data_IF_996734588013
#
_entry.id   IF_996734588013
#
_cell.length_a   1.000
_cell.length_b   1.000
_cell.length_c   1.000
_cell.angle_alpha   90.00
_cell.angle_beta   90.00
_cell.angle_gamma   90.00
#
_symmetry.space_group_name_H-M   'P 1'
#
loop_
_entity.id
_entity.type
_entity.pdbx_description
1 polymer ?
#
# COMPACT_ATOMS: atom_id res chain seq x y z
N UNK A 1 -16.47 11.80 -24.28
CA UNK A 1 -15.44 11.18 -23.17
C UNK A 1 -16.10 9.91 -22.51
N UNK A 2 -15.55 8.92 -22.81
CA UNK A 2 -16.11 7.81 -22.31
C UNK A 2 -16.56 7.94 -20.46
N UNK A 3 -17.56 7.11 -20.40
CA UNK A 3 -17.78 7.42 -18.72
C UNK A 3 -17.80 6.03 -18.52
N UNK A 4 -16.93 5.49 -17.64
CA UNK A 4 -16.71 4.42 -16.92
C UNK A 4 -17.28 4.13 -15.44
N UNK A 5 -17.66 2.70 -15.21
CA UNK A 5 -18.60 2.63 -13.66
C UNK A 5 -17.68 1.51 -12.92
N UNK A 6 -16.92 1.18 -12.17
CA UNK A 6 -16.45 -0.01 -11.41
C UNK A 6 -17.55 0.35 -10.20
N UNK A 7 -18.26 -1.22 -10.31
CA UNK A 7 -18.90 -1.78 -8.96
C UNK A 7 -18.56 -3.26 -7.81
N UNK A 8 -18.41 -3.14 -7.04
CA UNK A 8 -17.71 -4.12 -6.34
C UNK A 8 -19.16 -4.63 -5.31
N UNK A 9 -18.92 -6.39 -5.34
CA UNK A 9 -19.85 -7.01 -4.05
C UNK A 9 -19.17 -7.90 -3.59
N UNK A 10 -18.45 -7.48 -2.21
CA UNK A 10 -18.19 -8.29 -1.00
C UNK A 10 -19.39 -8.76 0.03
N UNK A 11 -19.29 -10.26 0.14
CA UNK A 11 -20.45 -10.68 1.11
C UNK A 11 -19.96 -11.83 1.37
N UNK A 12 -19.61 -12.09 2.70
CA UNK A 12 -19.03 -12.95 3.41
C UNK A 12 -19.59 -14.38 3.36
N UNK A 13 -21.27 -14.58 3.69
CA UNK A 13 -22.24 -15.15 3.85
C UNK A 13 -22.74 -16.16 2.93
N UNK A 14 -22.66 -14.80 1.61
CA UNK A 14 -23.58 -15.58 -0.35
C UNK A 14 -21.86 -15.81 -0.99
N UNK A 15 -20.76 -16.04 -0.20
CA UNK A 15 -19.05 -16.31 -0.88
C UNK A 15 -19.07 -15.60 -1.96
N UNK A 16 -19.39 -14.34 -2.13
CA UNK A 16 -19.48 -13.04 -3.10
C UNK A 16 -18.32 -12.65 -2.95
N UNK A 17 -17.35 -12.25 -4.16
CA UNK A 17 -15.73 -11.20 -4.17
C UNK A 17 -15.99 -10.80 -5.88
N UNK A 18 -16.77 -9.93 -6.03
CA UNK A 18 -17.22 -10.06 -7.60
C UNK A 18 -16.54 -8.39 -8.02
N UNK A 19 -16.86 -8.13 -8.78
CA UNK A 19 -16.55 -7.22 -9.68
C UNK A 19 -17.27 -6.90 -10.74
N UNK A 20 -17.96 -5.55 -11.09
CA UNK A 20 -18.63 -5.54 -12.13
C UNK A 20 -18.18 -4.24 -12.58
N UNK A 21 -17.81 -4.07 -14.41
CA UNK A 21 -17.86 -2.71 -14.74
C UNK A 21 -18.11 -2.56 -16.20
N UNK A 22 -18.91 -1.20 -16.43
CA UNK A 22 -19.43 -0.80 -17.21
C UNK A 22 -18.86 0.55 -17.84
N UNK A 23 -18.89 0.10 -19.23
CA UNK A 23 -18.15 1.27 -19.84
C UNK A 23 -18.80 1.89 -20.76
N UNK A 24 -19.44 2.98 -21.26
CA UNK A 24 -20.27 3.96 -22.23
C UNK A 24 -19.07 4.33 -23.02
N UNK A 25 -19.41 3.94 -24.06
CA UNK A 25 -18.28 5.43 -25.34
C UNK A 25 -18.94 6.07 -25.89
N UNK A 26 -18.06 6.95 -26.49
CA UNK A 26 -18.94 8.15 -27.36
C UNK A 26 -19.86 7.80 -28.36
N UNK A 27 -20.02 6.84 -28.71
CA UNK A 27 -20.83 6.44 -29.59
C UNK A 27 -22.15 5.31 -29.55
N UNK A 28 -22.02 5.78 -28.21
CA UNK A 28 -23.42 4.69 -27.44
C UNK A 28 -23.41 3.20 -27.41
N UNK A 29 -22.29 2.51 -27.28
CA UNK A 29 -21.62 0.87 -27.02
C UNK A 29 -21.22 1.27 -25.72
N UNK A 30 -22.14 -0.11 -25.03
CA UNK A 30 -21.56 -0.56 -23.45
C UNK A 30 -20.54 -1.30 -23.56
N UNK A 31 -19.23 -1.51 -23.45
CA UNK A 31 -18.49 -2.32 -23.22
C UNK A 31 -18.42 -3.11 -20.96
N UNK A 32 -19.19 -4.07 -21.25
CA UNK A 32 -18.98 -4.43 -19.96
C UNK A 32 -18.20 -5.99 -19.79
N UNK A 33 -16.96 -5.70 -18.01
CA UNK A 33 -16.48 -6.75 -17.72
C UNK A 33 -16.63 -7.35 -16.45
N UNK A 34 -17.05 -8.46 -15.87
CA UNK A 34 -17.15 -9.05 -14.98
C UNK A 34 -16.96 -10.12 -14.71
N UNK A 35 -16.42 -10.63 -13.33
CA UNK A 35 -15.58 -11.69 -12.77
C UNK A 35 -15.62 -11.42 -11.40
N UNK A 36 -15.16 -12.76 -10.37
CA UNK A 36 -14.15 -12.36 -9.58
C UNK A 36 -12.58 -11.63 -8.96
N UNK A 37 -13.00 -10.99 -8.11
CA UNK A 37 -11.81 -9.80 -7.89
C UNK A 37 -10.69 -10.77 -7.70
N UNK A 38 -9.52 -10.59 -8.80
CA UNK A 38 -8.62 -11.30 -9.10
C UNK A 38 -8.28 -12.11 -9.70
N UNK A 39 -9.35 -12.82 -10.33
CA UNK A 39 -9.50 -14.07 -10.68
C UNK A 39 -10.02 -14.05 -12.52
N UNK A 40 -10.53 -14.72 -13.18
CA UNK A 40 -10.74 -14.54 -14.86
C UNK A 40 -11.98 -13.92 -15.23
N UNK A 41 -11.88 -12.87 -16.00
CA UNK A 41 -12.92 -11.83 -16.40
C UNK A 41 -13.50 -12.45 -17.38
N UNK A 42 -14.54 -12.09 -17.30
CA UNK A 42 -15.58 -12.32 -18.61
C UNK A 42 -16.13 -10.99 -19.20
N UNK A 43 -16.41 -11.14 -20.71
CA UNK A 43 -16.58 -9.56 -21.44
C UNK A 43 -17.90 -9.93 -21.91
N UNK A 44 -18.57 -8.91 -22.42
CA UNK A 44 -19.89 -8.77 -23.49
C UNK A 44 -20.53 -7.11 -23.59
N UNK A 45 -21.15 -6.83 -24.61
CA UNK A 45 -21.05 -5.69 -24.92
C UNK A 45 -22.73 -5.51 -25.49
N UNK A 46 -22.82 -4.21 -24.70
CA UNK A 46 -24.54 -3.65 -25.51
C UNK A 46 -24.51 -2.45 -26.09
N UNK A 47 -26.35 -2.60 -26.75
CA UNK A 47 -26.52 -1.03 -27.78
C UNK A 47 -26.77 -0.61 -26.85
N UNK A 48 -27.41 0.94 -26.81
CA UNK A 48 -28.55 1.67 -25.84
C UNK A 48 -28.05 2.66 -25.71
N UNK A 49 -26.71 2.89 -25.73
CA UNK A 49 -26.33 4.62 -25.12
C UNK A 49 -26.29 4.67 -23.56
N UNK A 50 -26.73 5.77 -23.07
CA UNK A 50 -26.83 6.37 -21.55
C UNK A 50 -27.97 5.64 -20.45
N UNK A 51 -28.80 5.83 -21.41
CA UNK A 51 -30.10 4.87 -20.88
C UNK A 51 -29.71 3.56 -20.51
N UNK A 52 -29.75 2.87 -21.20
CA UNK A 52 -29.50 1.42 -21.05
C UNK A 52 -27.68 1.34 -20.14
N UNK A 53 -26.98 1.97 -20.56
CA UNK A 53 -25.74 1.75 -19.39
C UNK A 53 -26.67 2.49 -17.63
N UNK A 54 -27.06 3.47 -17.36
CA UNK A 54 -27.27 3.50 -16.31
C UNK A 54 -28.79 2.29 -15.80
N UNK A 55 -29.48 2.11 -16.55
CA UNK A 55 -30.11 1.01 -16.22
C UNK A 55 -28.99 -0.81 -15.84
N UNK A 56 -27.93 -0.45 -16.63
CA UNK A 56 -27.81 -1.97 -16.01
C UNK A 56 -26.66 -1.12 -14.54
N UNK A 57 -25.88 -0.13 -14.31
CA UNK A 57 -25.77 -0.03 -13.23
C UNK A 57 -27.06 0.02 -12.04
N UNK A 58 -27.65 0.78 -12.38
CA UNK A 58 -29.08 0.59 -10.92
C UNK A 58 -29.37 -0.89 -11.00
N UNK A 59 -29.48 -1.99 -11.75
CA UNK A 59 -29.59 -2.98 -11.75
C UNK A 59 -28.61 -3.78 -10.93
N UNK A 60 -27.49 -3.53 -10.45
CA UNK A 60 -26.14 -4.03 -10.12
C UNK A 60 -26.38 -3.24 -8.83
N UNK A 61 -26.46 -1.92 -8.49
CA UNK A 61 -26.62 -1.58 -7.37
C UNK A 61 -27.89 -2.82 -6.44
N UNK A 62 -29.22 -2.69 -7.11
CA UNK A 62 -30.00 -2.81 -6.14
C UNK A 62 -29.69 -3.95 -6.12
N UNK A 63 -28.46 -5.21 -6.37
CA UNK A 63 -28.03 -6.62 -6.20
C UNK A 63 -27.12 -6.77 -5.21
N UNK A 64 -26.73 -5.68 -4.33
CA UNK A 64 -25.98 -5.14 -3.22
C UNK A 64 -24.11 -4.66 -3.93
N UNK A 65 -24.36 -4.25 -4.94
CA UNK A 65 -23.06 -4.02 -5.72
C UNK A 65 -22.68 -2.46 -5.08
N UNK A 66 -21.69 -1.70 -4.78
CA UNK A 66 -21.07 -0.59 -4.35
C UNK A 66 -20.25 0.48 -5.47
N UNK A 67 -20.42 1.41 -5.22
CA UNK A 67 -19.35 1.89 -6.59
C UNK A 67 -18.07 2.01 -5.67
N UNK A 68 -16.86 1.26 -6.82
CA UNK A 68 -15.78 1.24 -5.77
C UNK A 68 -15.21 2.66 -6.05
N UNK A 69 -14.70 3.09 -4.84
CA UNK A 69 -13.53 4.21 -4.51
C UNK A 69 -11.97 4.43 -5.01
N UNK A 70 -11.98 3.97 -6.26
CA UNK A 70 -10.86 4.48 -7.13
C UNK A 70 -10.52 5.42 -7.91
N UNK A 71 -9.33 6.03 -7.70
CA UNK A 71 -8.88 7.56 -8.78
C UNK A 71 -9.38 6.63 -10.13
N UNK A 72 -9.94 7.98 -10.78
CA UNK A 72 -10.23 8.31 -11.83
C UNK A 72 -8.59 8.06 -12.44
N UNK A 73 -8.38 6.95 -13.56
CA UNK A 73 -7.10 6.42 -14.53
C UNK A 73 -7.82 7.51 -15.62
N UNK A 74 -7.86 8.93 -15.77
CA UNK A 74 -7.87 9.55 -16.59
C UNK A 74 -6.74 9.25 -17.91
N UNK A 75 -6.93 7.92 -18.74
CA UNK A 75 -6.20 7.95 -20.30
C UNK A 75 -5.97 9.46 -20.41
N UNK A 76 -4.92 9.69 -20.86
CA UNK A 76 -4.94 11.22 -21.72
C UNK A 76 -5.25 12.59 -21.28
N UNK A 77 -4.86 12.95 -20.00
CA UNK A 77 -4.60 14.43 -20.28
C UNK A 77 -3.60 14.53 -19.29
N UNK A 78 -2.78 15.67 -20.28
CA UNK A 78 -0.93 15.36 -20.04
C UNK A 78 -0.47 16.14 -18.81
N UNK A 79 0.43 15.74 -18.51
CA UNK A 79 1.63 15.99 -17.19
C UNK A 79 0.80 14.67 -15.96
N UNK A 80 1.06 13.34 -16.31
CA UNK A 80 1.62 12.13 -15.46
C UNK A 80 2.63 12.48 -15.42
N UNK A 81 3.63 13.68 -14.62
CA UNK A 81 4.86 12.81 -14.08
C UNK A 81 5.02 11.39 -13.68
N UNK A 82 6.11 10.56 -14.23
CA UNK A 82 6.50 8.97 -13.75
C UNK A 82 6.79 9.56 -12.48
N UNK A 83 6.03 9.13 -11.17
CA UNK A 83 6.80 9.55 -9.93
C UNK A 83 7.15 7.93 -9.84
N UNK A 84 8.59 7.41 -10.10
CA UNK A 84 9.19 6.43 -8.93
C UNK A 84 9.33 6.78 -7.93
N UNK A 85 8.59 6.19 -6.84
CA UNK A 85 9.41 6.40 -5.37
C UNK A 85 10.57 5.99 -5.46
N UNK A 86 11.29 4.81 -5.91
CA UNK A 86 12.45 4.82 -5.78
C UNK A 86 13.80 5.64 -6.54
N UNK A 87 12.94 6.14 -7.47
CA UNK A 87 14.03 7.15 -8.22
C UNK A 87 13.87 8.70 -7.18
N UNK A 88 13.03 9.10 -6.31
CA UNK A 88 12.55 10.21 -5.33
C UNK A 88 13.49 10.09 -4.14
N UNK A 89 13.35 8.51 -3.71
CA UNK A 89 14.35 8.23 -2.47
C UNK A 89 15.89 8.06 -2.52
N UNK A 90 15.96 7.73 -4.18
CA UNK A 90 17.43 7.73 -4.33
C UNK A 90 17.62 9.79 -4.91
N UNK A 91 16.78 10.38 -5.11
CA UNK A 91 17.38 11.57 -5.15
C UNK A 91 17.11 12.73 -4.08
N UNK A 92 16.56 12.15 -3.29
CA UNK A 92 16.64 12.74 -1.63
C UNK A 92 17.30 12.79 -0.58
N UNK A 93 17.57 11.28 -0.83
CA UNK A 93 18.12 10.94 0.25
C UNK A 93 20.09 11.07 -0.27
N UNK A 94 20.79 12.03 0.71
CA UNK A 94 21.75 11.88 0.50
C UNK A 94 23.00 10.70 0.72
N UNK A 95 23.12 9.91 -0.33
CA UNK A 95 24.12 8.43 -0.40
C UNK A 95 25.14 8.87 -0.94
N UNK A 96 26.25 8.84 0.16
CA UNK A 96 27.12 8.95 -0.24
C UNK A 96 28.57 8.19 -0.88
N UNK A 97 27.89 7.17 -1.38
CA UNK A 97 28.52 5.82 -1.82
C UNK A 97 27.76 5.14 -2.50
N UNK A 98 28.08 4.34 -3.49
CA UNK A 98 27.24 3.10 -4.47
C UNK A 98 26.75 1.91 -3.70
N UNK A 99 27.86 2.01 -1.92
CA UNK A 99 26.97 0.67 -1.87
C UNK A 99 25.94 0.96 -0.68
N UNK A 100 25.89 2.36 -0.07
CA UNK A 100 24.53 3.28 0.36
C UNK A 100 23.40 3.40 -0.75
N UNK A 101 23.81 3.58 -2.34
CA UNK A 101 23.10 3.56 -2.73
C UNK A 101 22.33 2.12 -3.35
N UNK A 102 22.96 1.16 -2.98
CA UNK A 102 22.31 -0.21 -3.76
C UNK A 102 21.72 -0.70 -2.37
N UNK A 103 22.39 -0.14 -0.96
CA UNK A 103 21.41 -0.05 0.06
C UNK A 103 19.49 -0.05 0.00
N UNK A 104 19.66 1.32 -0.25
CA UNK A 104 18.26 2.12 -0.15
C UNK A 104 17.87 1.29 -1.47
N UNK A 105 18.16 0.99 -2.56
CA UNK A 105 17.63 0.18 -3.61
C UNK A 105 17.16 -1.42 -3.18
N UNK A 106 17.48 -1.63 -2.32
CA UNK A 106 17.28 -3.23 -1.98
C UNK A 106 16.44 -2.93 -1.15
N UNK A 107 16.12 -2.07 -0.09
CA UNK A 107 15.20 -1.89 0.73
C UNK A 107 14.13 -1.41 0.38
N UNK A 108 13.92 -0.80 -0.74
CA UNK A 108 12.43 -0.52 -1.09
C UNK A 108 12.10 -1.59 -2.15
N UNK A 109 13.06 -2.27 -2.81
CA UNK A 109 12.45 -3.46 -3.50
C UNK A 109 11.84 -4.63 -2.36
N UNK A 110 12.77 -5.04 -1.45
CA UNK A 110 12.48 -5.41 0.06
C UNK A 110 11.34 -5.56 0.28
N UNK A 111 10.79 -3.77 0.52
CA UNK A 111 9.50 -3.43 0.82
C UNK A 111 8.07 -3.60 -0.11
N UNK A 112 8.54 -3.05 -1.16
CA UNK A 112 7.52 -3.42 -2.54
C UNK A 112 7.47 -4.83 -2.76
N UNK A 113 8.61 -6.01 -2.08
CA UNK A 113 8.37 -7.19 -2.11
C UNK A 113 7.29 -8.06 -1.47
N UNK A 114 7.61 -7.29 0.22
CA UNK A 114 6.76 -7.40 1.24
C UNK A 114 5.14 -7.16 1.06
N UNK A 115 4.41 -6.25 0.53
CA UNK A 115 3.93 -5.98 -0.02
C UNK A 115 2.93 -6.55 -1.04
N UNK A 116 3.73 -7.26 -2.20
CA UNK A 116 3.32 -7.58 -3.49
C UNK A 116 3.26 -9.06 -3.28
N UNK A 117 3.71 -10.17 -2.14
CA UNK A 117 4.12 -11.39 -2.67
C UNK A 117 3.34 -11.62 -1.41
N UNK A 118 2.84 -11.37 -0.98
CA UNK A 118 1.67 -11.95 0.12
C UNK A 118 -0.41 -11.38 -0.46
N UNK A 119 0.05 -10.54 -1.37
CA UNK A 119 -1.09 -9.96 -1.51
C UNK A 119 -1.59 -10.02 -2.93
N UNK A 120 -2.95 -9.41 -3.43
CA UNK A 120 -2.61 -9.15 -4.77
C UNK A 120 -3.05 -8.02 -5.27
N UNK A 121 -2.43 -6.95 -4.72
CA UNK A 121 -2.07 -5.69 -5.09
C UNK A 121 -0.38 -6.14 -5.92
N UNK A 122 -0.32 -4.87 -6.87
CA UNK A 122 0.59 -4.75 -7.74
C UNK A 122 1.29 -3.35 -7.38
N UNK A 123 2.90 -3.91 -7.66
CA UNK A 123 3.49 -2.29 -7.57
C UNK A 123 3.45 -2.45 -9.29
N UNK A 124 2.95 -1.13 -9.82
CA UNK A 124 3.57 -0.32 -11.38
C UNK A 124 4.71 0.21 -11.54
N UNK A 125 5.65 -0.28 -12.00
CA UNK A 125 7.05 0.12 -11.85
C UNK A 125 6.88 1.23 -12.65
N UNK A 126 6.13 1.93 -13.79
CA UNK A 126 5.86 2.63 -14.97
C UNK A 126 4.85 4.10 -14.07
N UNK A 127 4.27 3.81 -12.81
CA UNK A 127 3.87 5.04 -12.43
C UNK A 127 3.96 5.35 -10.64
N UNK A 128 4.89 4.26 -10.03
CA UNK A 128 5.24 3.87 -8.80
C UNK A 128 4.02 3.61 -7.81
N UNK A 129 3.15 3.01 -8.22
CA UNK A 129 1.68 3.19 -7.52
C UNK A 129 1.45 1.06 -7.34
N UNK A 130 1.35 1.41 -6.07
CA UNK A 130 0.71 -0.17 -5.75
C UNK A 130 -0.88 0.11 -5.77
N UNK A 131 -1.43 -1.07 -6.49
CA UNK A 131 -2.78 -0.47 -7.51
C UNK A 131 -3.06 -2.29 -6.77
N UNK A 132 -4.52 -2.10 -6.35
CA UNK A 132 -5.18 -3.40 -6.42
C UNK A 132 -5.39 -3.95 -7.99
N UNK A 133 -5.94 -5.32 -7.94
CA UNK A 133 -6.62 -6.18 -9.00
C UNK A 133 -8.20 -5.03 -10.06
N UNK A 134 -8.40 -4.05 -9.41
CA UNK A 134 -9.27 -3.05 -9.96
C UNK A 134 -8.91 -1.58 -10.12
N UNK A 135 -7.53 -1.41 -9.48
CA UNK A 135 -6.36 -0.19 -9.90
C UNK A 135 -6.52 0.54 -8.80
N UNK A 136 -6.00 1.74 -8.96
CA UNK A 136 -5.42 2.75 -7.99
C UNK A 136 -6.88 2.96 -7.01
N UNK A 137 -6.22 3.07 -5.84
CA UNK A 137 -7.76 3.20 -4.82
C UNK A 137 -8.10 4.47 -4.26
N UNK A 138 -8.78 5.63 -3.81
CA UNK A 138 -8.81 6.62 -3.38
C UNK A 138 -8.46 6.86 -2.35
N UNK A 139 -7.03 7.72 -1.52
CA UNK A 139 -6.82 7.94 -0.30
C UNK A 139 -7.72 7.67 0.99
N UNK A 140 -9.36 8.49 0.26
CA UNK A 140 -10.25 8.61 1.86
C UNK A 140 -10.25 7.56 1.83
N UNK A 141 -11.05 5.99 0.61
CA UNK A 141 -11.20 4.48 1.43
C UNK A 141 -10.18 4.26 1.75
N UNK A 142 -8.96 4.27 1.73
CA UNK A 142 -7.65 3.79 2.52
C UNK A 142 -7.99 4.32 3.93
N UNK A 143 -8.04 5.08 4.02
CA UNK A 143 -8.33 5.72 5.55
C UNK A 143 -9.42 5.23 6.21
N UNK A 144 -10.40 5.16 5.32
CA UNK A 144 -11.92 4.47 6.08
C UNK A 144 -11.55 3.16 6.33
N UNK A 145 -10.83 2.14 5.01
CA UNK A 145 -10.37 0.60 5.45
C UNK A 145 -9.78 0.83 6.88
N UNK A 146 -8.71 1.57 7.40
CA UNK A 146 -7.92 1.46 8.47
C UNK A 146 -8.83 1.54 9.81
N UNK A 147 -9.87 2.52 9.66
CA UNK A 147 -10.83 2.43 10.35
C UNK A 147 -11.43 1.66 10.80
N UNK A 148 -11.75 0.64 9.41
CA UNK A 148 -12.24 -0.70 9.57
C UNK A 148 -11.90 -2.05 10.49
N UNK A 149 -10.52 -1.65 9.99
CA UNK A 149 -9.24 -2.58 10.71
C UNK A 149 -9.28 -2.22 12.57
N UNK A 150 -9.46 -0.99 12.73
CA UNK A 150 -9.33 -0.77 14.20
C UNK A 150 -10.87 -1.21 14.56
N UNK A 151 -11.86 -1.39 14.15
CA UNK A 151 -12.97 -2.03 14.59
C UNK A 151 -12.93 -3.05 14.48
N UNK A 152 -12.46 -4.00 13.60
CA UNK A 152 -12.69 -5.02 13.75
C UNK A 152 -11.70 -5.46 14.99
N UNK A 153 -10.06 -5.21 15.22
CA UNK A 153 -9.40 -5.22 16.10
C UNK A 153 -10.10 -5.22 17.84
N UNK A 154 -10.85 -3.76 18.00
CA UNK A 154 -11.58 -4.16 19.35
C UNK A 154 -12.61 -5.10 19.15
N UNK A 155 -12.80 -5.76 18.50
CA UNK A 155 -13.77 -6.47 18.70
C UNK A 155 -13.20 -8.13 18.77
N UNK A 156 -11.94 -8.39 18.68
CA UNK A 156 -11.36 -9.85 17.99
C UNK A 156 -11.53 -10.51 20.01
N UNK A 157 -10.73 -9.96 20.33
CA UNK A 157 -11.06 -9.97 22.05
C UNK A 157 -12.18 -10.96 22.49
N UNK A 158 -13.32 -10.29 22.46
CA UNK A 158 -14.68 -10.79 22.77
C UNK A 158 -14.89 -12.21 21.55
N UNK A 159 -14.58 -12.22 20.70
CA UNK A 159 -15.02 -13.26 19.67
C UNK A 159 -14.17 -13.94 19.72
N UNK A 160 -12.90 -13.96 20.30
CA UNK A 160 -11.60 -15.09 20.47
C UNK A 160 -11.82 -16.24 21.59
N UNK A 161 -12.79 -15.20 22.76
CA UNK A 161 -12.92 -15.74 24.19
C UNK A 161 -14.50 -16.95 24.01
N UNK A 162 -15.62 -15.80 23.09
CA UNK A 162 -16.99 -16.41 22.95
C UNK A 162 -17.82 -16.67 21.71
N UNK A 163 -16.98 -16.08 20.84
CA UNK A 163 -17.96 -15.65 19.57
C UNK A 163 -18.39 -14.96 19.25
N UNK A 164 -18.66 -14.05 20.21
CA UNK A 164 -19.34 -12.71 20.51
C UNK A 164 -18.72 -11.36 19.71
N UNK A 165 -19.80 -11.51 18.58
CA UNK A 165 -19.41 -10.06 18.36
C UNK A 165 -19.07 -10.34 16.32
N UNK A 166 -19.26 -11.74 15.87
CA UNK A 166 -18.82 -12.41 14.80
C UNK A 166 -19.68 -11.78 13.85
N UNK A 167 -21.06 -11.64 14.03
CA UNK A 167 -22.14 -10.68 12.58
C UNK A 167 -21.48 -8.95 12.66
N UNK A 168 -20.87 -8.99 13.63
CA UNK A 168 -20.12 -7.36 13.82
C UNK A 168 -19.00 -7.35 12.54
N UNK A 169 -18.44 -8.54 13.03
CA UNK A 169 -16.40 -8.49 12.52
C UNK A 169 -17.27 -9.35 11.03
N UNK A 170 -18.11 -9.42 10.23
CA UNK A 170 -18.73 -10.19 9.78
C UNK A 170 -18.84 -9.35 8.36
N UNK A 171 -19.64 -8.24 9.58
CA UNK A 171 -20.05 -6.74 8.47
C UNK A 171 -19.04 -6.09 7.76
N UNK A 172 -17.74 -5.76 9.21
CA UNK A 172 -16.91 -5.28 9.09
C UNK A 172 -16.10 -5.00 8.06
N UNK A 173 -16.19 -7.34 7.52
CA UNK A 173 -15.35 -7.26 6.54
C UNK A 173 -15.70 -7.23 5.42
N UNK A 174 -17.14 -7.58 4.90
CA UNK A 174 -17.75 -6.52 4.11
C UNK A 174 -17.54 -5.40 3.35
N UNK A 175 -17.73 -4.10 4.46
CA UNK A 175 -17.17 -3.28 4.03
C UNK A 175 -15.33 -3.01 3.81
N UNK A 176 -14.71 -3.42 4.41
CA UNK A 176 -13.31 -3.45 4.02
C UNK A 176 -13.25 -3.71 2.83
N UNK A 177 -13.17 -5.16 2.56
CA UNK A 177 -13.11 -5.78 1.19
C UNK A 177 -13.62 -4.95 -0.39
N UNK A 178 -14.49 -4.40 0.08
CA UNK A 178 -15.22 -3.17 -0.90
C UNK A 178 -14.14 -2.02 -0.87
N UNK A 179 -13.85 -1.39 -0.25
CA UNK A 179 -12.79 -0.60 -0.09
C UNK A 179 -11.47 -0.96 -0.73
N UNK A 180 -11.04 -2.20 0.05
CA UNK A 180 -9.50 -2.32 -0.69
C UNK A 180 -9.69 -3.97 -1.63
N UNK A 181 -10.46 -3.71 -2.68
CA UNK A 181 -10.45 -4.73 -3.98
C UNK A 181 -9.59 -5.78 -3.14
N UNK A 182 -9.38 -7.33 -2.91
CA UNK A 182 -8.59 -7.94 -3.24
C UNK A 182 -8.85 -9.41 -3.44
N UNK A 183 -8.01 -10.28 -3.81
CA UNK A 183 -8.31 -11.81 -4.22
C UNK A 183 -8.76 -12.51 -3.05
N UNK A 184 -9.97 -13.02 -2.79
CA UNK A 184 -10.50 -13.81 -1.62
C UNK A 184 -10.60 -15.17 -1.82
N UNK A 185 -9.96 -16.29 -1.55
CA UNK A 185 -10.28 -17.42 -2.38
C UNK A 185 -11.79 -17.69 -2.11
N UNK A 186 -12.10 -17.77 -1.08
CA UNK A 186 -13.69 -17.82 -0.54
C UNK A 186 -13.73 -16.65 0.39
N UNK A 187 -15.14 -16.50 0.03
CA UNK A 187 -15.21 -15.25 1.80
C UNK A 187 -16.17 -16.03 2.84
N UNK A 188 -16.25 -16.96 2.94
CA UNK A 188 -17.04 -18.30 3.64
C UNK A 188 -15.96 -18.68 4.42
N UNK A 189 -14.65 -19.19 4.06
CA UNK A 189 -13.55 -19.13 5.35
C UNK A 189 -12.96 -18.06 5.81
N UNK A 190 -13.09 -17.72 7.27
CA UNK A 190 -12.70 -16.54 8.20
C UNK A 190 -11.32 -17.10 8.20
N UNK A 191 -10.24 -17.96 7.54
CA UNK A 191 -8.94 -18.11 7.60
C UNK A 191 -8.51 -16.76 6.65
N UNK A 192 -9.58 -16.33 5.77
CA UNK A 192 -9.11 -15.39 4.38
C UNK A 192 -9.52 -14.63 4.91
N UNK A 193 -10.47 -14.30 5.95
CA UNK A 193 -11.17 -12.29 6.31
C UNK A 193 -10.54 -12.18 7.65
N UNK A 194 -10.73 -11.02 7.88
CA UNK A 194 -10.10 -10.53 9.57
C UNK A 194 -10.21 -11.00 10.34
N UNK A 195 -10.25 -12.57 10.82
CA UNK A 195 -10.73 -13.01 12.28
C UNK A 195 -9.40 -13.47 13.34
N UNK A 196 -8.28 -12.91 12.67
CA UNK A 196 -7.22 -12.99 13.16
C UNK A 196 -6.23 -11.54 13.27
N UNK A 197 -5.76 -11.44 14.54
CA UNK A 197 -4.47 -10.62 14.91
C UNK A 197 -3.43 -10.14 13.64
N UNK A 198 -2.88 -11.85 13.01
CA UNK A 198 -2.35 -11.57 11.75
C UNK A 198 -3.03 -10.99 10.55
N UNK A 199 -4.17 -11.86 10.16
CA UNK A 199 -4.47 -10.85 8.90
C UNK A 199 -4.83 -9.97 8.68
N UNK A 200 -5.22 -9.00 10.08
CA UNK A 200 -5.12 -7.68 10.46
C UNK A 200 -4.04 -6.96 9.80
N UNK A 201 -2.82 -7.01 10.52
CA UNK A 201 -1.68 -6.80 10.59
C UNK A 201 -1.04 -6.67 9.05
N UNK A 202 -1.43 -7.88 8.76
CA UNK A 202 -0.89 -8.16 6.78
C UNK A 202 -2.17 -6.89 5.96
N UNK A 203 -3.23 -6.98 6.41
CA UNK A 203 -4.04 -5.90 5.73
C UNK A 203 -3.65 -4.25 5.94
N UNK A 204 -3.47 -4.32 7.73
CA UNK A 204 -2.86 -2.67 7.79
C UNK A 204 -1.33 -2.39 7.07
N UNK A 205 -0.10 -3.30 7.17
CA UNK A 205 0.75 -2.89 6.48
C UNK A 205 0.38 -2.25 4.63
N UNK A 206 -0.46 -3.41 4.18
CA UNK A 206 -1.17 -2.82 2.42
C UNK A 206 -1.71 -1.67 2.49
N UNK A 207 -2.62 -1.00 3.81
CA UNK A 207 -3.19 0.02 3.84
C UNK A 207 -2.13 0.91 4.25
N UNK A 208 -1.15 1.05 4.48
CA UNK A 208 -0.20 2.02 5.23
C UNK A 208 1.21 2.41 3.55
N UNK A 209 1.15 1.23 3.52
CA UNK A 209 1.47 1.22 1.85
C UNK A 209 0.86 2.27 0.47
N UNK A 210 0.03 1.68 0.43
CA UNK A 210 -1.18 2.75 -0.13
C UNK A 210 -1.12 3.56 0.59
N UNK A 211 -1.11 4.19 1.56
CA UNK A 211 -1.51 5.41 2.04
C UNK A 211 -0.04 6.34 1.83
N UNK A 212 1.16 6.15 1.85
CA UNK A 212 2.37 6.51 1.92
C UNK A 212 2.80 6.90 0.36
N UNK A 213 2.51 6.12 -0.43
CA UNK A 213 2.26 6.28 -1.90
C UNK A 213 1.45 7.70 -2.51
N UNK A 214 0.20 7.44 -1.94
CA UNK A 214 -0.91 8.32 -1.85
C UNK A 214 -0.33 9.63 -1.47
N UNK A 215 0.25 9.66 -0.16
CA UNK A 215 1.06 11.51 0.02
C UNK A 215 2.00 11.54 -0.25
N UNK A 216 2.74 10.87 -1.03
CA UNK A 216 3.78 11.51 -1.79
C UNK A 216 3.22 11.99 -2.92
N UNK A 217 2.66 11.19 -3.57
CA UNK A 217 2.00 12.09 -4.74
C UNK A 217 1.17 13.15 -4.92
N UNK A 218 0.46 13.34 -3.43
CA UNK A 218 -0.25 14.56 -3.60
C UNK A 218 1.01 15.78 -3.07
N UNK A 219 1.89 15.24 -2.43
CA UNK A 219 2.83 16.03 -1.89
C UNK A 219 4.04 16.82 -3.20
N UNK A 220 4.07 15.83 -3.48
CA UNK A 220 4.35 16.02 -4.78
C UNK A 220 3.62 17.11 -5.97
N UNK A 221 2.38 16.63 -6.43
CA UNK A 221 1.37 17.75 -7.14
C UNK A 221 1.83 18.72 -6.52
N UNK A 222 1.34 19.40 -5.47
CA UNK A 222 1.66 20.46 -4.56
C UNK A 222 2.90 20.79 -4.74
N UNK A 223 3.82 20.47 -5.03
CA UNK A 223 5.17 20.99 -5.23
C UNK A 223 5.21 21.51 -6.63
N UNK A 224 4.41 21.63 -6.99
CA UNK A 224 4.25 21.85 -9.02
C UNK A 224 3.58 22.96 -8.98
N UNK A 225 1.92 22.90 -8.65
CA UNK A 225 1.15 23.56 -9.04
C UNK A 225 1.80 25.51 -8.61
N UNK A 226 2.25 25.11 -7.38
CA UNK A 226 3.06 26.73 -7.35
C UNK A 226 4.18 27.55 -7.37
N UNK A 227 5.01 26.56 -8.35
CA UNK A 227 6.20 27.61 -8.97
C UNK A 227 6.23 27.57 -10.56
N UNK A 228 7.00 28.91 -10.93
CA UNK A 228 7.49 28.69 -11.88
C UNK A 228 8.43 27.86 -12.61
N UNK A 229 8.24 27.42 -14.00
CA UNK A 229 9.30 26.65 -14.47
C UNK A 229 11.03 26.88 -14.34
N UNK A 230 11.55 27.30 -13.24
CA UNK A 230 13.25 27.21 -12.88
C UNK A 230 12.79 26.14 -11.95
N UNK A 231 14.30 25.25 -11.94
CA UNK A 231 14.16 24.07 -11.27
C UNK A 231 13.66 23.81 -9.84
N UNK A 232 12.73 23.47 -9.72
CA UNK A 232 11.62 22.81 -8.53
C UNK A 232 12.92 22.55 -7.53
N UNK A 233 13.22 22.86 -6.83
CA UNK A 233 13.53 22.54 -5.42
C UNK A 233 12.47 21.59 -4.92
N UNK A 234 12.24 20.13 -4.87
CA UNK A 234 11.22 19.42 -4.52
C UNK A 234 11.32 19.29 -2.83
N UNK A 235 10.48 20.14 -1.78
CA UNK A 235 10.43 19.69 -0.92
C UNK A 235 10.95 18.12 -0.40
N UNK A 236 12.24 18.58 0.48
CA UNK A 236 12.75 17.38 0.83
C UNK A 236 12.14 16.12 1.77
N UNK A 237 11.38 15.48 1.38
CA UNK A 237 10.33 14.28 2.48
C UNK A 237 11.26 13.70 2.61
N UNK A 238 12.53 13.18 2.18
CA UNK A 238 13.39 12.37 2.49
C UNK A 238 14.86 13.19 3.25
N UNK A 239 15.06 13.81 4.27
CA UNK A 239 16.22 14.87 4.52
C UNK A 239 17.28 13.85 5.66
N UNK A 240 17.92 12.75 5.09
CA UNK A 240 18.93 11.91 5.86
C UNK A 240 19.80 11.38 4.81
N UNK A 241 21.31 11.54 5.27
CA UNK A 241 21.81 10.95 4.32
C UNK A 241 22.68 9.49 5.04
N UNK A 242 22.99 9.22 4.01
CA UNK A 242 23.51 7.29 4.39
C UNK A 242 25.17 7.22 4.13
N UNK A 243 26.12 6.59 4.44
CA UNK A 243 27.26 6.37 4.28
C UNK A 243 27.39 5.09 4.76
N UNK A 244 27.79 4.36 4.13
CA UNK A 244 28.76 3.23 4.05
C UNK A 244 30.26 2.72 5.03
N UNK A 245 30.40 2.52 6.38
CA UNK A 245 31.18 2.89 6.94
C UNK A 245 32.69 1.92 6.68
N UNK A 246 33.68 2.54 6.42
CA UNK A 246 34.82 1.80 5.95
C UNK A 246 35.83 1.91 7.41
N UNK A 247 35.79 3.24 8.53
CA UNK A 247 37.12 2.89 9.40
C UNK A 247 36.99 1.21 10.37
N UNK A 248 38.04 0.89 9.75
CA UNK A 248 38.45 -0.01 10.70
C UNK A 248 37.80 -0.16 12.35
N UNK A 249 38.30 0.59 12.78
CA UNK A 249 38.27 0.93 14.44
C UNK A 249 36.49 0.66 14.63
N UNK A 250 36.26 1.50 14.13
CA UNK A 250 34.65 1.69 14.18
C UNK A 250 33.75 0.22 14.07
N UNK A 251 34.13 -0.47 12.75
CA UNK A 251 33.75 -1.60 12.59
C UNK A 251 33.70 -2.60 13.34
N UNK A 252 35.33 -2.99 14.06
CA UNK A 252 35.61 -3.66 15.08
C UNK A 252 34.54 -3.75 16.34
N UNK A 253 34.84 -2.52 16.74
CA UNK A 253 33.82 -2.06 17.69
C UNK A 253 32.65 -2.59 17.97
N UNK A 254 31.66 -2.17 16.93
CA UNK A 254 30.53 -2.66 16.33
C UNK A 254 30.11 -4.48 16.23
N UNK A 255 31.33 -4.55 15.37
CA UNK A 255 31.34 -6.33 15.36
C UNK A 255 31.37 -7.20 16.83
N UNK A 256 32.34 -6.28 17.78
CA UNK A 256 32.71 -6.89 19.28
C UNK A 256 31.37 -6.84 19.90
N UNK A 257 30.82 -5.57 19.99
CA UNK A 257 29.65 -5.28 20.57
C UNK A 257 28.43 -6.38 19.89
N UNK A 258 28.41 -6.34 18.93
CA UNK A 258 27.54 -7.27 18.33
C UNK A 258 27.56 -8.84 18.77
N UNK A 259 28.50 -9.29 18.53
CA UNK A 259 28.78 -10.64 19.25
C UNK A 259 28.74 -10.98 20.38
N UNK A 260 28.86 -9.98 21.36
CA UNK A 260 28.93 -10.14 22.95
C UNK A 260 28.07 -10.03 23.32
N UNK A 261 26.42 -9.80 22.86
CA UNK A 261 25.58 -9.28 22.78
C UNK A 261 24.34 -10.21 22.61
N UNK A 262 25.05 -11.13 22.11
CA UNK A 262 24.13 -12.74 21.60
C UNK A 262 23.48 -13.30 22.46
N UNK A 263 22.53 -12.85 22.81
CA UNK A 263 22.09 -14.14 23.96
C UNK A 263 21.82 -15.66 23.15
N UNK A 264 22.66 -17.06 23.83
CA UNK A 264 22.20 -18.21 23.34
C UNK A 264 20.82 -18.78 23.49
N UNK A 265 20.12 -18.22 24.15
CA UNK A 265 19.14 -18.58 24.07
C UNK A 265 17.93 -18.51 22.90
N UNK A 266 18.18 -17.51 21.77
CA UNK A 266 18.00 -17.24 20.97
C UNK A 266 17.95 -18.56 20.03
N UNK A 267 19.01 -19.53 20.00
CA UNK A 267 18.72 -20.60 19.25
C UNK A 267 19.96 -20.32 18.34
N UNK A 268 20.37 -21.60 17.29
CA UNK A 268 21.36 -21.55 16.67
C UNK A 268 21.65 -20.15 15.49
N UNK A 269 20.34 -20.09 14.83
CA UNK A 269 20.63 -19.01 13.46
C UNK A 269 20.88 -17.72 13.80
N UNK A 270 20.50 -17.37 15.35
CA UNK A 270 20.85 -15.71 16.19
C UNK A 270 22.98 -16.18 16.28
N UNK A 271 22.97 -17.13 16.61
CA UNK A 271 24.57 -17.87 17.24
C UNK A 271 25.55 -17.44 15.72
N UNK A 272 24.74 -18.06 14.74
CA UNK A 272 25.38 -18.16 13.53
C UNK A 272 25.27 -16.84 12.59
N UNK A 273 24.25 -15.67 12.60
CA UNK A 273 24.34 -14.00 12.94
C UNK A 273 25.50 -13.58 12.58
N UNK A 274 26.37 -13.05 11.23
CA UNK A 274 27.30 -11.82 10.98
C UNK A 274 26.90 -10.45 10.53
N UNK A 275 27.74 -10.15 11.17
CA UNK A 275 27.30 -8.48 10.35
C UNK A 275 27.89 -8.69 9.05
N UNK A 276 27.34 -8.05 8.10
CA UNK A 276 27.57 -8.01 7.04
C UNK A 276 28.27 -6.50 6.61
N UNK A 277 27.14 -5.59 6.71
CA UNK A 277 28.00 -4.30 6.43
C UNK A 277 27.68 -3.17 7.69
N UNK A 278 28.11 -2.14 7.44
CA UNK A 278 27.82 -1.45 8.63
C UNK A 278 27.65 0.29 7.72
N UNK A 279 26.20 0.87 8.64
CA UNK A 279 26.17 1.98 7.82
C UNK A 279 26.53 3.49 8.70
N UNK A 280 26.52 4.27 8.68
CA UNK A 280 26.53 5.71 9.42
C UNK A 280 25.26 6.49 8.75
N UNK A 281 23.89 6.79 9.39
CA UNK A 281 23.39 7.37 9.05
C UNK A 281 22.95 9.07 10.02
N UNK A 282 22.58 10.34 9.00
CA UNK A 282 22.54 11.48 9.50
C UNK A 282 20.77 11.57 9.32
N UNK A 283 20.48 12.22 10.23
CA UNK A 283 19.25 11.99 10.46
C UNK A 283 18.39 13.52 10.15
N UNK A 284 19.62 14.34 9.60
CA UNK A 284 19.29 15.64 8.90
C UNK A 284 18.16 16.44 9.97
N UNK A 285 17.17 17.39 9.63
CA UNK A 285 16.47 17.95 10.64
C UNK A 285 16.05 17.30 12.25
N UNK A 286 16.19 15.89 12.25
CA UNK A 286 16.39 15.03 13.56
C UNK A 286 17.15 15.18 13.99
N UNK A 287 18.31 15.40 13.59
CA UNK A 287 19.49 15.47 14.37
C UNK A 287 20.02 16.28 15.54
N UNK A 288 19.31 17.21 15.72
CA UNK A 288 19.51 18.57 16.96
C UNK A 288 19.16 17.90 18.22
N UNK A 289 18.06 16.76 18.56
CA UNK A 289 17.75 16.60 20.03
C UNK A 289 18.46 15.55 20.18
N UNK A 290 19.29 15.25 19.07
CA UNK A 290 20.20 14.23 19.82
C UNK A 290 21.88 14.52 20.22
N UNK A 291 21.80 15.51 19.31
CA UNK A 291 23.19 16.72 19.59
C UNK A 291 23.13 17.02 20.99
N UNK A 292 22.01 17.72 21.52
CA UNK A 292 21.53 18.07 23.01
C UNK A 292 21.51 16.42 23.28
N UNK A 293 21.04 15.84 23.62
CA UNK A 293 21.45 14.52 24.40
C UNK A 293 22.88 14.20 24.51
N UNK A 294 23.78 14.00 23.70
CA UNK A 294 24.88 13.85 23.97
C UNK A 294 25.72 15.03 24.76
N UNK A 295 25.65 16.60 24.75
CA UNK A 295 25.77 16.99 25.31
C UNK A 295 25.73 16.75 26.87
N UNK A 296 24.03 16.78 26.88
CA UNK A 296 23.55 16.26 28.37
C UNK A 296 23.92 15.74 28.95
N UNK A 297 23.90 14.27 28.39
CA UNK A 297 23.95 12.80 28.68
C UNK A 297 25.48 12.00 28.73
N UNK A 298 26.84 12.85 28.02
CA UNK A 298 27.82 11.97 27.16
C UNK A 298 27.30 10.67 26.64
N UNK A 299 28.13 10.09 25.43
CA UNK A 299 28.40 8.78 24.97
C UNK A 299 28.99 7.74 25.61
#
# INVERSE_FOLDING_TARGET
>A
MSESKMLIMFDSKNNNNKFYEATLDDVGNIAVRFGRVGGGVQTTSYSGGKKKFDSLVASKIKKGYKEAQLEAVSGETGLTQKVNVVDIALKQIDCKDDTSRNLIQAIAKANIHNITSSTNIKYDEKDGLFKTPLGVVKKSAVEEAMIHLGNIESLLDEYEKCGKGEDEILTLNDSYFVLIPNKVATTRDKRHLLFSQKNIDEQREICKALLETLDLIEELKKNQEDKPKEEVEVEKIFNFGISHVEDSATIDRIVKYYNESKNAQHGGRIMGSKVKNIYKINLGNQQAPFDKAITEYGN
#
